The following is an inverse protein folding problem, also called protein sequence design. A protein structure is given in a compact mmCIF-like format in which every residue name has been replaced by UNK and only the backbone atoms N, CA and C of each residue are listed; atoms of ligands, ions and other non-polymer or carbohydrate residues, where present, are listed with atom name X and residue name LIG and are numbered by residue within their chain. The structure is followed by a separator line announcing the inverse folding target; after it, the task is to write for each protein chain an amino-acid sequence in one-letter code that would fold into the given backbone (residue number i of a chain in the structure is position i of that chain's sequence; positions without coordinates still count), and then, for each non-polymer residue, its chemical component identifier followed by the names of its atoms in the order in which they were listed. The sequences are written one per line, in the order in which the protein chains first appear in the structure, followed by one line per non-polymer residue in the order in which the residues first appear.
data_IF_079165043073
#
_entry.id   IF_079165043073
#
_cell.length_a   1.000
_cell.length_b   1.000
_cell.length_c   1.000
_cell.angle_alpha   90.00
_cell.angle_beta   90.00
_cell.angle_gamma   90.00
#
_symmetry.space_group_name_H-M   'P 1'
#
loop_
_entity.id
_entity.type
_entity.pdbx_description
1 polymer ?
#
# COMPACT_ATOMS: atom_id res chain seq x y z
N UNK A 1 -7.60 -13.90 15.13
CA UNK A 1 -7.75 -13.41 13.90
C UNK A 1 -6.71 -12.41 14.30
N UNK A 2 -5.77 -12.21 13.55
CA UNK A 2 -4.32 -11.32 14.15
C UNK A 2 -4.29 -9.84 13.00
N UNK A 3 -4.45 -9.09 13.62
CA UNK A 3 -4.56 -7.88 13.18
C UNK A 3 -3.29 -7.60 12.19
N UNK A 4 -2.28 -7.86 13.01
CA UNK A 4 -0.55 -7.49 12.55
C UNK A 4 -0.56 -8.46 11.12
N UNK A 5 -1.04 -9.34 11.38
CA UNK A 5 -0.91 -10.16 9.83
C UNK A 5 -1.78 -9.57 8.48
N UNK A 6 -2.82 -9.07 8.85
CA UNK A 6 -3.67 -9.31 7.75
C UNK A 6 -3.17 -7.57 7.84
N UNK A 7 -2.91 -6.45 8.59
CA UNK A 7 -2.12 -4.98 7.77
C UNK A 7 -0.83 -5.32 7.32
N UNK A 8 -0.82 -6.32 7.54
CA UNK A 8 0.96 -6.41 6.89
C UNK A 8 0.60 -7.30 5.15
N UNK A 9 -0.62 -8.13 5.47
CA UNK A 9 -0.71 -8.35 3.70
C UNK A 9 -1.16 -7.27 3.27
N UNK A 10 -1.92 -6.45 3.84
CA UNK A 10 -2.65 -5.28 3.15
C UNK A 10 -1.68 -4.44 2.77
N UNK A 11 -0.42 -4.64 3.00
CA UNK A 11 0.70 -3.34 2.79
C UNK A 11 1.73 -4.27 1.69
N UNK A 12 1.67 -5.60 1.74
CA UNK A 12 2.36 -6.23 0.71
C UNK A 12 1.62 -6.01 -0.94
N UNK A 13 0.06 -6.21 -0.32
CA UNK A 13 -0.98 -6.43 -1.75
C UNK A 13 -0.19 -4.65 -2.15
N UNK A 14 -0.28 -3.55 -1.48
CA UNK A 14 -0.50 -2.27 -2.03
C UNK A 14 1.31 -2.12 -2.61
N UNK A 15 2.34 -2.53 -1.82
CA UNK A 15 3.41 -2.58 -2.39
C UNK A 15 3.21 -3.47 -4.26
N UNK A 16 3.12 -4.83 -4.12
CA UNK A 16 3.11 -5.05 -5.13
C UNK A 16 2.25 -3.91 -6.54
N UNK A 17 1.23 -3.79 -6.38
CA UNK A 17 0.45 -2.73 -6.92
C UNK A 17 1.20 -1.71 -7.47
N UNK A 18 1.82 -1.07 -6.48
CA UNK A 18 2.68 -0.36 -7.12
C UNK A 18 3.66 -0.28 -7.70
N UNK A 19 4.14 -1.53 -7.93
CA UNK A 19 5.33 -2.02 -8.61
C UNK A 19 4.76 -2.16 -9.94
N UNK A 20 3.90 -3.54 -9.98
CA UNK A 20 2.67 -3.16 -10.80
C UNK A 20 2.40 -1.93 -11.70
N UNK A 21 2.48 -0.86 -11.10
CA UNK A 21 1.98 0.06 -12.12
C UNK A 21 3.10 0.99 -12.34
N UNK A 22 4.21 1.07 -12.03
CA UNK A 22 5.36 1.70 -12.51
C UNK A 22 6.18 0.64 -13.60
N UNK A 23 5.68 -0.35 -13.48
CA UNK A 23 6.28 -1.37 -15.01
C UNK A 23 5.57 -1.74 -15.77
N UNK A 24 3.91 -0.74 -15.63
CA UNK A 24 3.26 -1.31 -17.01
C UNK A 24 3.76 -0.05 -18.00
N UNK A 25 4.39 -0.84 -18.96
CA UNK A 25 4.31 0.31 -20.02
C UNK A 25 3.26 1.07 -21.06
N UNK A 26 2.25 0.86 -20.84
CA UNK A 26 0.90 1.09 -21.45
C UNK A 26 0.17 1.80 -20.72
N UNK A 27 0.71 2.37 -19.77
CA UNK A 27 -0.03 3.16 -18.83
C UNK A 27 0.84 4.54 -18.91
N UNK A 28 -0.07 5.70 -19.57
CA UNK A 28 1.17 7.34 -19.09
C UNK A 28 1.77 7.64 -17.76
N UNK A 29 2.46 8.41 -17.70
CA UNK A 29 3.21 8.94 -16.42
C UNK A 29 1.82 9.69 -15.67
N UNK A 30 1.18 10.16 -16.15
CA UNK A 30 0.03 10.77 -15.75
C UNK A 30 -0.92 9.55 -14.73
N UNK A 31 -1.15 8.99 -15.99
CA UNK A 31 -2.42 7.86 -15.17
C UNK A 31 -1.66 7.01 -14.26
N UNK A 32 -0.14 6.69 -14.27
CA UNK A 32 0.58 5.88 -13.25
C UNK A 32 0.33 6.63 -12.31
N UNK A 33 0.82 7.92 -11.87
CA UNK A 33 0.79 9.11 -10.58
C UNK A 33 -0.59 9.30 -9.81
N UNK A 34 -1.91 9.05 -10.82
CA UNK A 34 -3.14 9.04 -10.14
C UNK A 34 -3.42 7.83 -9.27
N UNK A 35 -2.74 6.86 -9.86
CA UNK A 35 -2.68 5.39 -9.66
C UNK A 35 -2.20 5.27 -8.47
N UNK A 36 -0.73 5.92 -7.97
CA UNK A 36 -0.03 5.85 -7.20
C UNK A 36 -0.56 6.67 -5.49
N UNK A 37 -1.19 7.44 -6.47
CA UNK A 37 -1.64 8.59 -5.54
C UNK A 37 -2.08 7.78 -4.56
N UNK A 38 -3.32 7.42 -5.01
CA UNK A 38 -4.39 6.35 -4.42
C UNK A 38 -3.73 5.30 -3.38
N UNK A 39 -2.86 4.46 -4.44
CA UNK A 39 -1.82 3.53 -3.01
C UNK A 39 -1.54 4.23 -2.12
N UNK A 40 -1.31 5.31 -2.27
CA UNK A 40 -0.47 5.67 -1.36
C UNK A 40 -1.32 6.15 -0.05
N UNK A 41 -2.14 6.75 -0.33
CA UNK A 41 -3.66 7.07 0.75
C UNK A 41 -3.69 5.77 1.29
N UNK A 42 -4.13 4.81 0.64
CA UNK A 42 -4.80 3.26 1.17
C UNK A 42 -3.27 3.08 2.02
N UNK A 43 -1.61 3.23 1.76
CA UNK A 43 -1.18 3.05 2.71
C UNK A 43 -1.09 3.53 3.75
N UNK A 44 -1.36 4.96 3.57
CA UNK A 44 -1.08 5.62 5.04
C UNK A 44 -2.48 5.27 5.71
N UNK A 45 -3.66 4.89 5.11
CA UNK A 45 -4.57 4.46 5.95
C UNK A 45 -4.49 2.98 6.73
N UNK A 46 -3.70 1.92 6.44
CA UNK A 46 -3.02 0.94 6.71
C UNK A 46 -1.83 1.08 8.07
N UNK A 47 -1.35 2.10 7.68
CA UNK A 47 -0.03 2.32 9.28
C UNK A 47 -1.28 3.21 9.90
N UNK A 48 -1.73 4.30 9.64
CA UNK A 48 -2.72 5.02 10.86
C UNK A 48 -3.21 3.64 11.57
N UNK A 49 -4.11 2.40 11.21
CA UNK A 49 -4.78 1.86 11.73
C UNK A 49 -3.51 0.86 12.89
N UNK A 50 -2.88 0.65 12.39
CA UNK A 50 -1.80 -0.23 12.63
C UNK A 50 -1.22 0.72 13.89
N UNK A 51 -0.81 2.44 13.92
CA UNK A 51 -0.68 3.03 15.11
C UNK A 51 -2.05 2.86 16.07
N UNK A 52 -3.19 3.24 15.36
CA UNK A 52 -4.71 3.26 16.24
C UNK A 52 -4.35 2.10 17.27
N UNK A 53 -4.05 1.09 16.37
CA UNK A 53 -4.30 -0.74 17.81
C UNK A 53 -2.59 -0.83 18.18
N UNK A 54 -1.55 0.38 17.90
CA UNK A 54 -0.24 -0.08 19.20
C UNK A 54 -0.11 -1.49 18.52
N UNK A 55 0.03 -1.57 16.77
CA UNK A 55 0.81 -2.34 16.43
C UNK A 55 2.05 -2.56 15.28
N UNK A 56 2.97 -2.56 15.89
CA UNK A 56 4.40 -2.46 14.89
C UNK A 56 3.84 -3.66 13.63
N UNK A 57 4.24 -2.32 12.45
CA UNK A 57 4.03 -3.00 11.44
C UNK A 57 5.56 -3.13 10.66
N UNK A 58 6.06 -4.47 9.84
CA UNK A 58 6.98 -4.05 8.91
C UNK A 58 6.82 -3.31 7.81
N UNK A 59 7.90 -2.21 7.67
CA UNK A 59 8.17 -1.69 6.91
C UNK A 59 8.41 -2.46 5.67
N UNK A 60 7.78 -2.35 4.76
CA UNK A 60 7.67 -3.24 3.29
C UNK A 60 8.65 -2.01 2.48
#
# INVERSE_FOLDING_TARGET
MNYREDLEIKLQKVTLAMQEVVENIYKTDHEKQRIICKLIEFKKAIISKGIELKIELEAA
#
